data_IF_392453644316
#
_entry.id   IF_392453644316
#
_cell.length_a   1.000
_cell.length_b   1.000
_cell.length_c   1.000
_cell.angle_alpha   90.00
_cell.angle_beta   90.00
_cell.angle_gamma   90.00
#
_symmetry.space_group_name_H-M   'P 1'
#
loop_
_entity.id
_entity.type
_entity.pdbx_description
1 polymer ?
#
# COMPACT_ATOMS: atom_id res chain seq x y z
N UNK A 1 -5.85 5.40 -9.59
CA UNK A 1 -5.60 5.80 -7.81
C UNK A 1 -5.04 7.47 -8.04
N UNK A 2 -5.80 8.61 -8.65
CA UNK A 2 -5.09 10.02 -8.94
C UNK A 2 -3.98 10.23 -7.38
N UNK A 3 -4.86 10.07 -6.05
CA UNK A 3 -4.15 10.26 -4.97
C UNK A 3 -2.50 9.62 -4.53
N UNK A 4 -2.76 8.73 -4.86
CA UNK A 4 -1.58 7.94 -4.20
C UNK A 4 0.09 8.34 -4.83
N UNK A 5 0.15 8.56 -5.90
CA UNK A 5 1.04 8.65 -6.46
C UNK A 5 1.41 10.80 -6.25
N UNK A 6 0.11 11.38 -5.92
CA UNK A 6 0.17 12.68 -5.16
C UNK A 6 0.80 12.40 -4.05
N UNK A 7 0.23 11.82 -3.32
CA UNK A 7 1.19 11.89 -2.28
C UNK A 7 2.17 11.18 -1.72
N UNK A 8 2.73 10.30 -2.53
CA UNK A 8 4.19 10.07 -2.79
C UNK A 8 5.37 11.07 -2.73
N UNK A 9 4.39 11.75 -3.87
CA UNK A 9 5.33 13.27 -4.67
C UNK A 9 5.19 14.24 -3.69
N UNK A 10 4.55 14.69 -2.95
CA UNK A 10 4.30 15.61 -1.79
C UNK A 10 5.14 14.98 -0.73
N UNK A 11 5.52 13.77 -0.44
CA UNK A 11 6.51 13.33 0.61
C UNK A 11 7.43 13.28 0.15
N UNK A 12 8.15 12.73 -1.02
CA UNK A 12 9.28 12.99 -1.45
C UNK A 12 9.60 14.52 -1.47
N UNK A 13 9.17 15.44 -2.01
CA UNK A 13 9.09 16.87 -1.85
C UNK A 13 10.02 17.36 -0.80
N UNK A 14 9.40 16.77 0.48
CA UNK A 14 9.80 17.10 1.44
C UNK A 14 11.24 16.14 2.65
N UNK A 15 11.76 15.46 1.10
CA UNK A 15 12.58 14.52 2.08
C UNK A 15 12.22 13.63 2.45
N UNK A 16 10.80 12.80 2.71
CA UNK A 16 10.24 12.09 3.17
C UNK A 16 10.01 10.84 2.17
N UNK A 17 9.25 9.34 2.63
CA UNK A 17 9.06 8.56 1.92
C UNK A 17 7.91 8.31 2.59
N UNK A 18 7.05 7.80 1.76
CA UNK A 18 5.68 7.26 2.28
C UNK A 18 5.53 5.54 1.25
N UNK A 19 5.22 5.10 2.50
CA UNK A 19 5.10 3.48 2.31
C UNK A 19 3.64 3.61 1.79
N UNK A 20 2.98 2.90 1.11
CA UNK A 20 1.60 2.34 1.40
C UNK A 20 1.21 0.94 1.19
N UNK A 21 1.00 0.44 1.92
CA UNK A 21 0.13 -1.17 2.30
C UNK A 21 -1.34 -1.24 1.71
N UNK A 22 -1.62 -2.19 1.18
CA UNK A 22 -2.95 -2.65 1.65
C UNK A 22 -3.30 -3.80 1.57
N UNK A 23 -4.27 -4.13 1.42
CA UNK A 23 -5.23 -5.51 1.57
C UNK A 23 -6.67 -5.14 0.63
N UNK A 24 -6.97 -5.84 -0.31
CA UNK A 24 -8.18 -5.58 -0.92
C UNK A 24 -9.05 -6.77 -0.36
N UNK A 25 -10.80 -6.68 -0.02
CA UNK A 25 -11.49 -7.60 0.25
C UNK A 25 -12.50 -7.19 -0.77
N UNK A 26 -13.28 -8.50 -0.90
CA UNK A 26 -14.58 -8.46 -1.94
C UNK A 26 -14.20 -9.99 -2.45
N UNK A 27 -15.32 -10.06 -3.45
CA UNK A 27 -15.34 -11.15 -4.25
C UNK A 27 -14.95 -10.80 -6.14
N UNK A 28 -14.93 -11.41 -6.64
CA UNK A 28 -15.01 -11.17 -8.33
C UNK A 28 -16.50 -10.82 -8.81
N UNK A 29 -17.57 -11.00 -7.99
CA UNK A 29 -19.00 -10.59 -8.24
C UNK A 29 -19.47 -9.01 -7.83
N UNK A 30 -18.26 -8.58 -7.06
CA UNK A 30 -18.45 -7.22 -6.76
C UNK A 30 -18.72 -6.30 -7.92
N UNK A 31 -18.91 -5.69 -8.17
CA UNK A 31 -19.08 -4.44 -9.34
C UNK A 31 -18.04 -3.88 -9.77
N UNK A 32 -16.89 -3.68 -8.47
CA UNK A 32 -15.39 -2.98 -8.37
C UNK A 32 -14.45 -4.00 -9.28
N UNK A 33 -14.70 -5.23 -9.47
CA UNK A 33 -13.94 -5.90 -9.50
C UNK A 33 -12.19 -6.30 -9.15
N UNK A 34 -12.36 -6.96 -8.05
CA UNK A 34 -11.10 -7.52 -7.10
C UNK A 34 -9.83 -7.03 -7.63
N UNK A 35 -9.94 -8.02 -8.64
CA UNK A 35 -8.76 -7.90 -9.41
C UNK A 35 -7.63 -6.96 -10.38
N UNK A 36 -9.31 -6.52 -10.94
CA UNK A 36 -8.86 -5.15 -11.38
C UNK A 36 -8.67 -3.84 -10.38
N UNK A 37 -9.05 -4.27 -9.00
CA UNK A 37 -8.94 -2.93 -8.12
C UNK A 37 -7.17 -3.40 -7.78
N UNK A 38 -6.65 -4.41 -7.23
CA UNK A 38 -5.49 -5.00 -7.07
C UNK A 38 -4.60 -4.69 -8.32
N UNK A 39 -4.75 -5.13 -9.11
CA UNK A 39 -3.99 -4.44 -10.45
C UNK A 39 -3.49 -2.68 -10.06
N UNK A 40 -4.85 -2.13 -10.58
CA UNK A 40 -4.65 -0.62 -10.44
C UNK A 40 -4.14 -0.18 -8.93
N UNK A 41 -3.81 -0.63 -7.46
CA UNK A 41 -3.03 -0.56 -6.63
C UNK A 41 -1.69 -0.99 -6.50
N UNK A 42 -1.22 -1.93 -6.99
CA UNK A 42 0.39 -2.44 -7.53
C UNK A 42 0.69 -1.40 -8.65
N UNK A 43 -0.04 -0.58 -9.81
CA UNK A 43 0.79 0.13 -10.57
C UNK A 43 0.80 1.44 -10.22
N UNK A 44 0.14 1.46 -8.64
CA UNK A 44 0.69 3.22 -8.42
C UNK A 44 1.70 2.93 -7.23
N UNK A 45 1.92 1.34 -7.20
CA UNK A 45 3.07 1.57 -6.25
C UNK A 45 2.43 0.86 -4.92
N UNK A 46 1.90 0.58 -4.51
CA UNK A 46 1.13 0.02 -3.37
C UNK A 46 1.35 -1.16 -3.17
N UNK A 47 1.69 -1.68 -1.60
CA UNK A 47 1.88 -2.78 -1.45
C UNK A 47 0.89 -3.66 -1.19
N UNK A 48 -0.28 -4.84 -2.15
CA UNK A 48 -0.74 -5.21 -1.64
C UNK A 48 -0.49 -6.85 -1.43
N UNK A 49 -0.88 -6.80 -0.20
CA UNK A 49 -0.73 -8.05 0.76
C UNK A 49 -2.24 -9.08 0.38
N UNK A 50 -2.01 -10.11 0.65
CA UNK A 50 -3.21 -11.33 0.34
C UNK A 50 -4.00 -11.13 1.73
N UNK A 51 -3.70 -10.33 2.53
CA UNK A 51 -4.83 -10.43 3.86
C UNK A 51 -4.54 -8.87 4.70
N UNK A 52 -5.54 -8.79 5.19
CA UNK A 52 -5.45 -7.58 6.52
C UNK A 52 -4.30 -7.70 7.29
N UNK A 53 -3.75 -8.89 7.74
CA UNK A 53 -3.07 -9.58 8.95
C UNK A 53 -1.92 -9.39 8.25
N UNK A 54 -1.50 -10.26 7.31
CA UNK A 54 -0.51 -10.17 6.62
C UNK A 54 0.04 -8.34 6.41
N UNK A 55 -0.91 -7.76 5.28
CA UNK A 55 -0.52 -5.66 5.33
C UNK A 55 0.17 -5.44 6.41
N UNK A 56 -0.98 -5.84 7.93
CA UNK A 56 -0.55 -5.37 9.25
C UNK A 56 1.13 -5.82 10.08
N UNK A 57 1.14 -6.93 9.58
CA UNK A 57 2.63 -7.72 10.34
C UNK A 57 3.61 -7.07 9.00
N UNK A 58 3.79 -6.89 7.80
CA UNK A 58 4.92 -5.93 6.99
C UNK A 58 4.71 -4.67 7.22
N UNK A 59 3.70 -3.70 8.05
CA UNK A 59 3.69 -2.47 8.39
C UNK A 59 4.73 -2.68 9.39
N UNK A 60 3.86 -3.37 10.24
CA UNK A 60 4.80 -3.59 11.92
C UNK A 60 6.43 -3.86 11.82
N UNK A 61 7.00 -4.72 10.77
CA UNK A 61 8.09 -5.06 10.20
C UNK A 61 9.04 -3.89 9.82
N UNK A 62 8.76 -2.61 8.72
CA UNK A 62 8.82 -1.95 8.24
C UNK A 62 9.22 -0.76 9.40
N UNK A 63 8.00 -0.35 10.40
CA UNK A 63 8.63 0.33 11.60
C UNK A 63 9.44 0.02 12.22
N UNK A 64 9.66 -1.27 12.88
CA UNK A 64 10.21 -1.97 13.74
C UNK A 64 11.90 -1.54 13.24
N UNK A 65 12.22 -1.95 12.01
CA UNK A 65 13.26 -2.08 11.08
C UNK A 65 13.95 -0.85 11.25
N UNK A 66 13.12 0.19 10.87
CA UNK A 66 13.22 1.63 10.77
C UNK A 66 13.62 2.23 12.11
N UNK A 67 13.53 1.84 13.36
CA UNK A 67 13.76 2.31 14.76
C UNK A 67 15.16 1.27 15.24
N UNK A 68 15.55 0.04 14.67
CA UNK A 68 16.63 -0.56 15.05
C UNK A 68 17.94 -0.13 14.05
N UNK A 69 17.80 0.91 12.77
CA UNK A 69 18.93 1.51 12.17
C UNK A 69 18.93 3.21 12.15
N UNK A 70 18.31 3.58 13.55
CA UNK A 70 18.71 5.09 14.36
C UNK A 70 19.52 4.80 15.55
#
# INVERSE_FOLDING_TARGET
FPYIQKAGKIAAKDGRHICIISSVCGTEEDPQNIIGQEKKLKEEGVIVMPSNAQAVRLAAAIVLSRRNSQ
#
